data_IF_790947680905
#
_entry.id   IF_790947680905
#
_cell.length_a   1.000
_cell.length_b   1.000
_cell.length_c   1.000
_cell.angle_alpha   90.00
_cell.angle_beta   90.00
_cell.angle_gamma   90.00
#
_symmetry.space_group_name_H-M   'P 1'
#
loop_
_entity.id
_entity.type
_entity.pdbx_description
1 polymer ?
#
# COMPACT_ATOMS: atom_id res chain seq x y z
N UNK A 1 -4.95 28.79 -2.40
CA UNK A 1 -5.45 28.51 -1.20
C UNK A 1 -4.51 28.49 -0.45
N UNK A 2 -5.56 29.21 1.07
CA UNK A 2 -4.82 29.77 2.17
C UNK A 2 -5.44 28.14 3.16
N UNK A 3 -4.60 27.72 3.84
CA UNK A 3 -5.13 26.18 4.75
C UNK A 3 -4.83 27.18 6.06
N UNK A 4 -5.43 26.85 7.31
CA UNK A 4 -5.12 27.56 8.82
C UNK A 4 -4.19 26.73 8.81
N UNK A 5 -3.81 25.48 8.76
CA UNK A 5 -2.62 24.50 9.32
C UNK A 5 -2.41 23.64 8.12
N UNK A 6 -1.27 23.30 7.90
CA UNK A 6 -0.75 21.47 7.16
C UNK A 6 -0.28 20.67 8.07
N UNK A 7 -1.23 19.45 7.76
CA UNK A 7 -0.63 18.18 9.14
C UNK A 7 -0.21 16.95 7.58
N UNK A 8 0.70 16.32 8.24
CA UNK A 8 1.00 14.94 7.93
C UNK A 8 0.54 13.95 8.55
N UNK A 9 -0.09 12.77 8.15
CA UNK A 9 -0.05 11.74 9.11
C UNK A 9 0.46 10.37 7.97
N UNK A 10 1.02 9.17 8.46
CA UNK A 10 1.98 8.30 7.66
C UNK A 10 2.90 7.83 8.83
N UNK A 11 3.64 7.24 8.15
CA UNK A 11 4.93 5.98 8.58
C UNK A 11 6.28 5.87 7.81
N UNK A 12 7.09 5.78 8.16
CA UNK A 12 8.02 5.50 7.95
C UNK A 12 8.89 6.64 6.77
N UNK A 13 9.73 6.45 5.79
CA UNK A 13 10.47 7.15 4.98
C UNK A 13 9.63 8.17 4.17
N UNK A 14 8.09 7.53 3.64
CA UNK A 14 7.52 8.30 2.59
C UNK A 14 7.07 9.45 3.28
N UNK A 15 6.46 9.46 4.63
CA UNK A 15 5.70 10.24 5.34
C UNK A 15 6.54 11.74 5.80
N UNK A 16 7.99 11.17 5.89
CA UNK A 16 9.02 12.08 6.25
C UNK A 16 9.60 12.80 5.33
N UNK A 17 9.61 12.20 3.92
CA UNK A 17 9.88 12.88 2.87
C UNK A 17 8.83 14.00 2.30
N UNK A 18 7.49 13.43 2.44
CA UNK A 18 6.58 14.32 1.89
C UNK A 18 6.30 15.46 2.72
N UNK A 19 6.50 15.21 3.84
CA UNK A 19 6.50 16.61 4.79
C UNK A 19 7.38 17.30 4.36
N UNK A 20 8.87 16.91 4.20
CA UNK A 20 9.79 17.90 3.85
C UNK A 20 9.78 18.60 2.14
N UNK A 21 9.21 17.96 1.08
CA UNK A 21 8.54 18.62 0.41
C UNK A 21 7.45 19.88 0.69
N UNK A 22 6.44 19.17 0.99
CA UNK A 22 5.74 20.03 1.37
C UNK A 22 5.65 20.93 1.85
N UNK A 23 6.69 21.05 3.06
CA UNK A 23 7.47 22.40 3.64
C UNK A 23 8.51 23.46 2.80
N UNK A 24 8.70 22.80 1.79
CA UNK A 24 9.11 23.61 0.94
C UNK A 24 8.46 24.11 -0.45
N UNK A 25 7.22 22.89 -0.82
CA UNK A 25 6.38 23.48 -1.50
C UNK A 25 5.13 24.53 -1.06
N UNK A 26 4.78 24.91 -0.17
CA UNK A 26 3.99 25.89 1.07
C UNK A 26 4.32 26.68 1.18
N UNK A 27 5.94 27.21 1.60
CA UNK A 27 6.33 27.63 2.36
C UNK A 27 6.14 28.02 3.55
N UNK A 28 5.25 27.10 4.36
CA UNK A 28 4.89 26.69 5.63
C UNK A 28 5.22 25.34 6.24
N UNK A 29 5.21 25.67 7.75
CA UNK A 29 5.50 24.69 8.78
C UNK A 29 4.14 23.25 8.58
N UNK A 30 4.76 22.10 8.47
CA UNK A 30 4.18 21.04 8.22
C UNK A 30 3.67 20.12 9.61
N UNK A 31 3.33 20.14 10.18
CA UNK A 31 3.00 19.72 11.73
C UNK A 31 3.09 17.92 11.04
N UNK A 32 4.01 17.24 11.65
CA UNK A 32 3.67 15.90 11.81
C UNK A 32 2.84 15.20 12.62
N UNK A 33 1.92 14.45 12.37
CA UNK A 33 0.75 14.00 13.44
C UNK A 33 1.56 12.77 14.57
N UNK A 34 1.76 13.13 15.26
CA UNK A 34 2.50 12.15 16.33
C UNK A 34 2.23 11.84 17.64
N UNK A 35 2.47 10.32 18.39
CA UNK A 35 1.87 10.75 19.66
C UNK A 35 0.37 11.29 20.05
N UNK A 36 -0.66 11.06 19.15
CA UNK A 36 -1.48 11.35 19.44
C UNK A 36 -2.17 10.11 20.23
N UNK A 37 -2.72 10.11 21.45
CA UNK A 37 -3.71 9.01 21.91
C UNK A 37 -5.53 8.99 21.57
N UNK A 38 -5.92 9.99 20.70
CA UNK A 38 -6.90 9.50 20.10
C UNK A 38 -7.27 10.78 18.90
N UNK A 39 -6.75 9.94 17.61
CA UNK A 39 -6.84 10.64 16.76
C UNK A 39 -8.21 11.50 16.13
N UNK A 40 -9.19 10.58 16.37
CA UNK A 40 -10.37 10.43 16.00
C UNK A 40 -11.02 11.99 16.34
N UNK A 41 -10.53 12.57 17.92
CA UNK A 41 -10.63 14.01 18.82
C UNK A 41 -10.24 14.71 17.96
N UNK A 42 -8.67 14.34 17.68
CA UNK A 42 -7.67 15.38 17.06
C UNK A 42 -8.25 15.78 15.55
N UNK A 43 -8.63 14.69 15.00
CA UNK A 43 -8.99 15.03 13.99
C UNK A 43 -10.54 15.95 13.22
N UNK A 44 -11.18 15.56 14.25
CA UNK A 44 -12.79 16.08 14.67
C UNK A 44 -12.54 17.44 14.36
N UNK A 45 -11.73 18.10 15.65
CA UNK A 45 -11.93 19.42 15.30
C UNK A 45 -10.90 20.15 14.67
N UNK A 46 -10.82 20.02 13.55
CA UNK A 46 -9.64 20.42 12.63
C UNK A 46 -10.97 21.13 11.20
N UNK A 47 -10.79 22.39 11.33
CA UNK A 47 -11.37 23.20 10.10
C UNK A 47 -10.55 23.94 9.19
N UNK A 48 -10.86 23.82 7.94
CA UNK A 48 -9.83 24.49 6.54
C UNK A 48 -8.29 24.09 6.80
N UNK A 49 -7.89 23.00 7.13
CA UNK A 49 -6.70 22.54 7.00
C UNK A 49 -6.02 21.55 6.15
N UNK A 50 -5.39 21.39 5.51
CA UNK A 50 -4.28 20.52 4.40
C UNK A 50 -4.24 19.05 5.59
N UNK A 51 -4.60 17.98 5.37
CA UNK A 51 -4.01 17.34 6.28
C UNK A 51 -3.44 15.82 4.64
N UNK A 52 -1.93 15.49 4.55
CA UNK A 52 -1.73 14.52 3.89
C UNK A 52 -1.06 13.48 4.47
N UNK A 53 -1.87 12.26 3.90
CA UNK A 53 -1.66 11.15 4.37
C UNK A 53 -1.10 10.62 3.76
N UNK A 54 0.23 9.76 3.81
CA UNK A 54 0.80 9.36 3.22
C UNK A 54 1.93 7.95 4.19
N UNK A 55 1.43 7.23 3.40
CA UNK A 55 1.57 5.74 4.01
C UNK A 55 1.17 4.99 5.40
N UNK A 56 -0.24 5.28 5.29
CA UNK A 56 -0.94 5.51 6.44
C UNK A 56 -2.23 4.45 6.37
N UNK A 57 -2.62 4.46 7.57
CA UNK A 57 -3.45 3.28 8.00
C UNK A 57 -5.39 3.67 8.50
N UNK A 58 -4.66 4.96 8.93
CA UNK A 58 -5.74 5.66 9.45
C UNK A 58 -7.10 6.08 8.64
N UNK A 59 -8.55 5.75 9.52
CA UNK A 59 -9.48 6.07 8.08
C UNK A 59 -10.13 7.30 8.71
N UNK A 60 -10.29 8.22 7.80
CA UNK A 60 -10.83 9.84 8.23
C UNK A 60 -12.63 9.59 8.37
N UNK A 61 -12.91 10.56 10.12
CA UNK A 61 -14.20 10.01 9.66
C UNK A 61 -14.32 11.58 8.80
N UNK A 62 -16.31 11.13 8.65
CA UNK A 62 -17.08 11.99 7.84
C UNK A 62 -16.97 13.68 8.11
N UNK A 63 -17.07 14.33 9.76
CA UNK A 63 -16.46 15.46 10.23
C UNK A 63 -15.35 15.74 9.74
N UNK A 64 -14.33 14.73 9.58
CA UNK A 64 -12.86 15.47 9.59
C UNK A 64 -12.92 16.02 7.65
N UNK A 65 -13.18 14.42 7.17
CA UNK A 65 -13.32 14.96 6.00
C UNK A 65 -14.23 16.06 4.84
N UNK A 66 -15.75 16.21 5.63
CA UNK A 66 -16.40 17.75 5.15
C UNK A 66 -15.84 18.90 5.65
N UNK A 67 -14.71 19.23 6.46
CA UNK A 67 -14.33 20.15 7.21
C UNK A 67 -12.62 20.75 6.28
N UNK A 68 -12.14 19.87 5.86
CA UNK A 68 -10.50 19.50 5.43
C UNK A 68 -10.61 19.41 3.92
N UNK A 69 -9.15 19.94 3.46
CA UNK A 69 -8.65 19.18 1.85
C UNK A 69 -7.87 18.17 2.86
N UNK A 70 -8.27 16.60 2.14
CA UNK A 70 -7.34 15.31 2.86
C UNK A 70 -6.95 14.65 1.40
N UNK A 71 -6.00 14.54 1.28
CA UNK A 71 -4.76 14.06 0.14
C UNK A 71 -3.97 12.64 0.52
N UNK A 72 -4.74 11.11 -0.47
CA UNK A 72 -3.96 10.09 0.11
C UNK A 72 -3.07 9.60 -0.65
N UNK A 73 -2.14 8.75 -0.65
CA UNK A 73 -0.96 8.07 -1.39
C UNK A 73 -1.35 6.48 -1.24
N UNK A 74 -1.93 6.10 -2.20
CA UNK A 74 -2.68 4.72 -2.50
C UNK A 74 -1.05 3.93 -3.74
N UNK A 75 -1.10 2.73 -3.10
CA UNK A 75 -0.22 1.92 -3.60
C UNK A 75 -0.70 0.95 -4.38
N UNK A 76 -1.92 1.34 -5.76
CA UNK A 76 -2.42 0.69 -7.08
C UNK A 76 -2.59 1.99 -7.74
N UNK A 77 -3.43 1.43 -8.86
CA UNK A 77 -3.96 2.52 -9.81
C UNK A 77 -5.38 2.62 -9.61
N UNK A 78 -5.45 3.55 -8.64
CA UNK A 78 -7.39 3.46 -8.53
C UNK A 78 -7.91 3.46 -9.81
N UNK A 79 -9.30 2.84 -9.91
CA UNK A 79 -9.89 2.51 -8.83
C UNK A 79 -9.40 0.50 -8.69
N UNK A 80 -8.43 0.10 -9.06
CA UNK A 80 -8.32 -1.31 -8.57
C UNK A 80 -7.63 -1.14 -7.51
N UNK A 81 -8.02 -2.35 -7.04
CA UNK A 81 -7.35 -2.41 -6.02
C UNK A 81 -7.00 -1.84 -4.50
N UNK A 82 -8.54 -0.85 -4.75
CA UNK A 82 -8.80 -0.40 -3.36
C UNK A 82 -8.95 -0.85 -1.97
N UNK A 83 -8.45 -0.22 -0.84
CA UNK A 83 -8.20 -0.57 0.57
C UNK A 83 -6.79 -0.87 1.13
N UNK A 84 -6.27 -2.46 1.53
CA UNK A 84 -4.98 -2.38 1.65
C UNK A 84 -4.22 -3.29 0.80
N UNK A 85 -2.61 -3.71 1.18
CA UNK A 85 -1.80 -4.56 0.74
C UNK A 85 -1.93 -4.36 -0.63
N UNK A 86 -2.37 -3.28 -1.90
CA UNK A 86 -2.56 -3.54 -3.20
C UNK A 86 -1.90 -3.80 -4.17
N UNK A 87 -0.51 -3.86 -3.51
CA UNK A 87 0.91 -4.36 -3.95
C UNK A 87 0.98 -5.98 -4.11
N UNK A 88 0.28 -6.81 -2.85
CA UNK A 88 0.19 -8.06 -2.95
C UNK A 88 -0.79 -8.37 -3.67
N UNK A 89 -1.99 -7.84 -3.94
CA UNK A 89 -2.87 -7.89 -4.23
C UNK A 89 -2.55 -8.03 -6.39
N UNK A 90 -1.78 -7.14 -6.78
CA UNK A 90 -1.48 -7.02 -7.85
C UNK A 90 -0.32 -8.15 -8.32
N UNK A 91 0.17 -8.86 -7.46
CA UNK A 91 1.48 -9.84 -7.95
C UNK A 91 0.05 -11.11 -8.22
N UNK A 92 -0.38 -11.20 -6.88
CA UNK A 92 -1.29 -12.15 -6.89
C UNK A 92 -2.52 -12.70 -7.92
N UNK A 93 -3.00 -11.49 -8.51
CA UNK A 93 -4.38 -11.15 -9.55
C UNK A 93 -3.26 -11.64 -11.04
N UNK A 94 -1.97 -11.77 -10.92
CA UNK A 94 -0.95 -11.46 -12.09
C UNK A 94 -1.65 -10.23 -13.07
N UNK A 95 -1.82 -9.04 -12.51
CA UNK A 95 -1.88 -7.94 -12.83
C UNK A 95 0.01 -7.46 -14.06
N UNK A 96 -0.74 -7.25 -15.36
CA UNK A 96 0.69 -6.85 -16.42
C UNK A 96 0.75 -5.50 -15.56
N UNK A 97 0.07 -4.65 -15.25
CA UNK A 97 0.87 -3.59 -14.10
C UNK A 97 0.18 -2.77 -12.99
N UNK A 98 0.70 -1.99 -12.51
CA UNK A 98 0.32 -1.80 -11.45
C UNK A 98 0.49 -0.14 -10.78
N UNK A 99 0.50 0.06 -9.84
CA UNK A 99 0.93 2.04 -9.94
C UNK A 99 1.03 2.46 -8.89
N UNK A 100 1.18 3.78 -8.49
CA UNK A 100 0.15 5.15 -7.52
C UNK A 100 -0.56 5.68 -8.14
N UNK A 101 -1.34 6.02 -6.97
CA UNK A 101 -2.40 7.09 -6.78
C UNK A 101 -2.37 7.64 -6.00
N UNK A 102 -2.01 9.51 -5.88
CA UNK A 102 -2.06 10.38 -5.21
C UNK A 102 -3.59 11.04 -5.50
N UNK A 103 -4.61 10.63 -4.62
CA UNK A 103 -5.89 10.92 -4.60
C UNK A 103 -6.66 12.00 -3.36
N UNK A 104 -7.54 12.64 -3.53
CA UNK A 104 -8.65 13.50 -2.69
C UNK A 104 -9.20 12.02 -1.57
N UNK A 105 -9.06 12.36 -0.39
CA UNK A 105 -10.74 11.75 0.26
C UNK A 105 -11.46 11.87 0.25
N UNK A 106 -12.43 10.88 -0.05
CA UNK A 106 -13.80 10.90 0.19
C UNK A 106 -14.08 10.19 1.57
N UNK A 107 -15.85 9.81 1.78
CA UNK A 107 -16.33 9.25 2.56
C UNK A 107 -16.12 7.48 2.20
N UNK A 108 -16.07 7.59 0.98
CA UNK A 108 -16.03 5.88 0.82
C UNK A 108 -14.10 5.89 0.70
N UNK A 109 -14.18 4.51 0.46
CA UNK A 109 -12.24 4.36 0.49
C UNK A 109 -12.00 4.05 -0.46
N UNK A 110 -10.53 5.12 -0.73
CA UNK A 110 -9.94 4.72 -2.01
C UNK A 110 -10.74 5.22 -3.25
N UNK A 111 -11.91 6.66 -3.19
CA UNK A 111 -12.97 6.83 -4.26
C UNK A 111 -12.67 7.80 -4.49
N UNK A 112 -11.63 8.81 -3.98
CA UNK A 112 -11.34 10.14 -4.45
C UNK A 112 -11.03 10.25 -5.77
N UNK A 113 -11.47 12.32 -6.09
CA UNK A 113 -11.02 12.08 -7.40
C UNK A 113 -9.06 12.11 -7.51
N UNK A 114 -8.66 11.89 -8.73
CA UNK A 114 -7.18 11.29 -9.20
C UNK A 114 -6.52 12.85 -9.17
N UNK A 115 -5.89 13.14 -7.94
CA UNK A 115 -4.33 13.74 -8.36
C UNK A 115 -3.74 13.71 -9.17
N UNK A 116 -2.56 12.51 -9.30
CA UNK A 116 -1.75 12.00 -10.31
C UNK A 116 -1.96 10.79 -10.10
N UNK A 117 -1.37 10.03 -10.83
CA UNK A 117 -1.53 8.41 -11.39
C UNK A 117 0.17 8.13 -11.94
N UNK A 118 0.53 7.32 -11.62
CA UNK A 118 1.66 6.83 -12.72
C UNK A 118 1.91 5.29 -12.75
N UNK A 119 2.25 4.30 -14.13
CA UNK A 119 2.06 2.78 -14.27
C UNK A 119 3.80 2.36 -13.76
N UNK A 120 3.35 1.40 -13.35
CA UNK A 120 4.87 0.67 -12.79
C UNK A 120 4.46 -0.99 -13.74
N UNK A 121 5.29 -1.52 -14.55
CA UNK A 121 4.96 -2.70 -15.13
C UNK A 121 5.51 -3.84 -14.16
N UNK A 122 4.64 -4.68 -14.12
CA UNK A 122 5.19 -6.12 -13.33
C UNK A 122 5.89 -7.13 -14.18
N UNK A 123 6.60 -7.51 -13.69
CA UNK A 123 7.44 -8.84 -14.25
C UNK A 123 7.53 -9.96 -13.75
N UNK A 124 7.74 -10.91 -14.22
CA UNK A 124 7.92 -12.48 -13.27
C UNK A 124 8.45 -12.73 -12.38
N UNK A 125 9.55 -11.98 -11.66
CA UNK A 125 10.42 -11.68 -10.54
C UNK A 125 9.96 -10.74 -9.60
N UNK A 126 8.93 -10.19 -9.71
CA UNK A 126 8.68 -8.87 -8.62
C UNK A 126 7.85 -9.37 -7.32
N UNK A 127 8.51 -9.16 -6.18
CA UNK A 127 7.60 -9.62 -5.20
C UNK A 127 7.10 -8.63 -4.17
N UNK A 128 6.75 -8.79 -3.54
CA UNK A 128 5.76 -7.68 -2.81
C UNK A 128 6.65 -6.60 -1.96
N UNK A 129 7.84 -6.46 -1.72
CA UNK A 129 8.93 -6.31 -0.89
C UNK A 129 9.34 -5.13 -2.37
N UNK A 130 9.95 -5.74 -3.02
CA UNK A 130 10.63 -5.40 -4.19
C UNK A 130 9.01 -4.10 -4.60
N UNK A 131 8.38 -4.33 -5.24
CA UNK A 131 7.13 -3.48 -5.50
C UNK A 131 6.87 -2.28 -4.74
N UNK A 132 6.63 -2.88 -3.83
CA UNK A 132 6.48 -1.45 -2.89
C UNK A 132 7.27 -0.82 -2.16
N UNK A 133 8.12 -1.30 -2.19
CA UNK A 133 9.54 -0.38 -2.60
C UNK A 133 9.62 0.83 -3.51
N UNK A 134 9.83 0.27 -5.13
CA UNK A 134 9.56 0.99 -6.28
C UNK A 134 7.98 2.02 -6.41
N UNK A 135 7.05 1.81 -5.92
CA UNK A 135 5.74 2.42 -5.48
C UNK A 135 6.17 3.61 -4.56
N UNK A 136 6.80 3.47 -2.96
CA UNK A 136 6.78 4.70 -2.63
C UNK A 136 7.86 5.29 -2.65
N UNK A 137 9.01 5.02 -3.59
CA UNK A 137 9.62 6.17 -4.60
C UNK A 137 9.06 6.96 -5.49
N UNK A 138 8.63 5.92 -6.42
CA UNK A 138 7.47 6.64 -7.33
C UNK A 138 6.40 7.69 -7.14
N UNK A 139 5.73 7.58 -5.62
CA UNK A 139 5.20 8.33 -4.53
C UNK A 139 5.57 9.75 -4.47
N UNK A 140 6.82 9.83 -3.96
CA UNK A 140 7.90 10.57 -4.15
C UNK A 140 8.37 11.56 -4.93
N UNK A 141 8.30 10.91 -5.94
CA UNK A 141 8.93 11.42 -7.05
C UNK A 141 7.24 12.35 -7.43
N UNK A 142 6.31 11.68 -7.73
CA UNK A 142 5.49 12.70 -7.87
C UNK A 142 4.22 13.50 -7.02
N UNK A 143 4.84 13.39 -6.07
CA UNK A 143 4.25 14.20 -4.97
C UNK A 143 3.99 15.80 -4.88
N UNK A 144 5.00 16.22 -5.26
CA UNK A 144 4.91 18.25 -5.94
C UNK A 144 4.23 18.04 -7.12
N UNK A 145 4.10 17.10 -7.68
CA UNK A 145 2.93 17.71 -9.16
C UNK A 145 1.53 17.55 -8.24
N UNK A 146 1.71 16.21 -7.14
CA UNK A 146 0.22 15.97 -6.82
C UNK A 146 -0.54 17.44 -6.11
N UNK A 147 0.85 18.26 -5.28
CA UNK A 147 -0.17 19.28 -4.87
C UNK A 147 0.22 20.29 -5.68
N UNK A 148 0.82 20.43 -6.68
CA UNK A 148 0.71 21.33 -7.82
C UNK A 148 -0.98 21.07 -8.34
N UNK A 149 -1.28 19.87 -9.03
CA UNK A 149 -2.44 20.08 -9.55
C UNK A 149 -3.86 19.91 -8.43
N UNK A 150 -3.31 19.85 -7.01
CA UNK A 150 -4.37 20.04 -5.69
C UNK A 150 -4.92 21.73 -5.30
N UNK A 151 -3.20 22.53 -5.85
CA UNK A 151 -3.45 24.20 -5.56
C UNK A 151 -3.98 24.82 -6.96
N UNK A 152 -4.19 24.17 -7.57
CA UNK A 152 -4.83 24.20 -9.36
C UNK A 152 -5.89 23.81 -9.08
N UNK A 153 -6.56 22.85 -8.59
CA UNK A 153 -8.13 22.20 -8.50
C UNK A 153 -8.50 21.12 -9.99
N UNK A 154 -7.01 21.00 -10.39
CA UNK A 154 -7.07 20.33 -11.75
C UNK A 154 -7.07 18.73 -11.80
N UNK A 155 -7.77 18.42 -10.47
CA UNK A 155 -7.52 16.40 -10.82
C UNK A 155 -8.71 15.92 -11.03
N UNK A 156 -9.17 15.01 -11.78
CA UNK A 156 -9.66 14.17 -12.39
C UNK A 156 -10.79 13.57 -11.58
N UNK A 157 -12.10 13.48 -11.62
CA UNK A 157 -12.71 12.70 -11.39
C UNK A 157 -12.76 10.88 -11.19
N UNK A 158 -12.39 10.33 -10.16
CA UNK A 158 -12.34 8.72 -10.65
C UNK A 158 -13.77 7.96 -10.95
N UNK A 159 -13.55 7.16 -11.82
CA UNK A 159 -14.39 6.16 -12.89
C UNK A 159 -15.20 5.14 -10.86
N UNK A 160 -16.27 4.94 -11.14
CA UNK A 160 -16.78 3.59 -10.40
C UNK A 160 -16.03 2.44 -10.92
N UNK A 161 -15.39 1.11 -10.25
CA UNK A 161 -15.06 -0.03 -10.12
C UNK A 161 -13.80 -0.61 -9.46
N UNK A 162 -13.28 -1.52 -9.44
CA UNK A 162 -12.19 -1.91 -9.69
C UNK A 162 -12.74 -2.87 -8.14
N UNK A 163 -11.29 -4.12 -7.69
CA UNK A 163 -11.82 -4.22 -6.23
C UNK A 163 -11.03 -3.73 -5.16
N UNK A 164 -11.87 -4.37 -4.12
CA UNK A 164 -11.38 -4.05 -2.69
C UNK A 164 -11.07 -4.97 -1.42
N UNK A 165 -10.00 -4.55 -0.90
CA UNK A 165 -9.23 -5.47 -0.48
C UNK A 165 -9.10 -5.02 1.15
N UNK A 166 -10.02 -5.54 2.12
CA UNK A 166 -9.54 -5.70 3.94
C UNK A 166 -8.18 -5.57 4.35
N UNK A 167 -7.85 -5.19 5.23
CA UNK A 167 -6.46 -5.02 6.02
C UNK A 167 -5.89 -6.64 6.28
N UNK A 168 -6.82 -7.09 6.66
CA UNK A 168 -6.63 -8.76 6.92
C UNK A 168 -6.26 -9.72 5.76
N UNK A 169 -7.66 -9.07 4.83
CA UNK A 169 -7.60 -10.34 3.62
C UNK A 169 -5.99 -10.48 3.06
N UNK A 170 -5.49 -11.73 2.45
CA UNK A 170 -4.83 -12.37 2.22
C UNK A 170 -4.80 -13.12 1.03
N UNK A 171 -4.19 -13.33 0.36
CA UNK A 171 -4.08 -14.24 -0.99
C UNK A 171 -4.57 -15.68 0.00
N UNK A 172 -5.32 -16.38 -0.37
CA UNK A 172 -5.45 -17.73 -0.15
C UNK A 172 -5.40 -17.59 1.62
N UNK A 173 -5.55 -16.91 2.67
CA UNK A 173 -5.35 -16.86 4.38
C UNK A 173 -4.20 -16.68 4.51
N UNK A 174 -3.47 -16.31 3.52
CA UNK A 174 -2.00 -16.70 4.08
C UNK A 174 -0.73 -17.55 3.71
N UNK A 175 -2.19 -19.00 3.73
CA UNK A 175 -1.29 -20.41 3.48
C UNK A 175 -1.30 -20.96 1.54
N UNK A 176 -0.03 -21.17 1.70
CA UNK A 176 0.85 -22.01 0.03
C UNK A 176 -0.31 -23.31 0.32
N UNK A 177 -0.74 -23.43 -1.04
CA UNK A 177 -1.07 -24.69 -1.24
C UNK A 177 -0.44 -25.61 -2.11
N UNK A 178 0.28 -26.52 -1.90
CA UNK A 178 1.11 -27.58 -2.56
C UNK A 178 0.34 -27.80 -3.72
N UNK A 179 -1.16 -27.83 -3.82
CA UNK A 179 -1.75 -28.42 -5.11
C UNK A 179 -1.79 -27.92 -5.96
N UNK A 180 -1.64 -26.45 -6.16
CA UNK A 180 -1.37 -25.38 -7.54
C UNK A 180 0.02 -26.22 -8.19
N UNK A 181 0.02 -25.35 -9.24
CA UNK A 181 1.11 -25.82 -10.11
C UNK A 181 2.27 -24.80 -10.02
N UNK A 182 3.34 -24.81 -10.17
CA UNK A 182 4.10 -23.74 -9.92
C UNK A 182 4.46 -22.49 -10.14
N UNK A 183 3.13 -22.62 -11.35
CA UNK A 183 3.57 -20.62 -11.69
C UNK A 183 2.50 -20.10 -10.34
N UNK A 184 1.72 -20.48 -10.02
CA UNK A 184 0.45 -20.49 -8.70
C UNK A 184 1.32 -20.39 -7.56
N UNK A 185 2.13 -21.44 -7.64
CA UNK A 185 3.06 -21.03 -6.36
C UNK A 185 3.82 -20.39 -6.22
N UNK A 186 4.82 -19.89 -7.28
CA UNK A 186 5.58 -18.69 -7.50
C UNK A 186 5.06 -17.67 -7.13
N UNK A 187 4.02 -17.53 -7.55
CA UNK A 187 3.26 -15.61 -7.66
C UNK A 187 2.65 -15.60 -6.27
N UNK A 188 2.04 -16.98 -6.03
CA UNK A 188 1.77 -16.74 -4.15
C UNK A 188 2.78 -16.46 -2.99
N UNK A 189 4.03 -17.09 -3.41
CA UNK A 189 5.55 -16.59 -2.15
C UNK A 189 6.01 -15.15 -2.45
N UNK A 190 5.76 -14.89 -4.31
CA UNK A 190 6.61 -13.54 -4.65
C UNK A 190 5.70 -12.43 -3.71
N UNK A 191 3.93 -12.35 -3.87
CA UNK A 191 2.54 -11.87 -3.11
C UNK A 191 2.89 -11.59 -1.81
N UNK A 192 3.40 -12.88 -1.37
CA UNK A 192 3.55 -12.82 0.06
C UNK A 192 4.99 -12.53 0.69
N UNK A 193 5.69 -12.20 0.07
CA UNK A 193 7.27 -11.51 0.43
C UNK A 193 7.26 -10.46 0.61
N UNK A 194 7.13 -10.01 1.53
CA UNK A 194 6.52 -8.40 2.29
C UNK A 194 7.67 -8.10 2.41
N UNK A 195 8.83 -9.03 3.33
CA UNK A 195 9.79 -8.94 4.32
C UNK A 195 9.84 -8.14 5.46
N UNK A 196 10.61 -8.23 6.34
CA UNK A 196 10.05 -8.58 7.76
C UNK A 196 9.87 -7.30 8.52
N UNK A 197 9.74 -5.87 8.39
CA UNK A 197 9.14 -4.84 8.77
C UNK A 197 7.53 -4.17 7.59
N UNK A 198 6.80 -5.12 7.03
CA UNK A 198 5.35 -5.02 6.52
C UNK A 198 4.24 -4.64 7.32
N UNK A 199 4.29 -5.46 8.51
CA UNK A 199 3.39 -5.69 9.42
C UNK A 199 2.41 -6.50 8.73
N UNK A 200 2.29 -7.75 7.91
CA UNK A 200 1.82 -7.92 6.97
C UNK A 200 2.43 -9.90 7.31
N UNK A 201 1.74 -10.56 8.27
CA UNK A 201 2.12 -12.30 8.31
C UNK A 201 3.01 -13.05 7.39
N UNK A 202 3.72 -13.43 7.82
CA UNK A 202 4.81 -14.34 6.21
C UNK A 202 4.05 -15.23 6.00
N UNK A 203 3.87 -16.00 4.86
CA UNK A 203 3.34 -17.11 4.08
C UNK A 203 3.33 -18.62 5.20
N UNK A 204 2.37 -18.88 5.24
CA UNK A 204 2.27 -20.52 5.77
C UNK A 204 1.97 -21.75 5.28
N UNK A 205 2.36 -22.75 5.74
CA UNK A 205 2.13 -24.18 5.30
C UNK A 205 1.51 -24.95 5.98
N UNK A 206 0.72 -25.71 6.07
CA UNK A 206 0.15 -26.66 7.12
C UNK A 206 0.89 -28.53 6.34
N UNK A 207 1.87 -29.02 7.56
CA UNK A 207 2.57 -30.09 6.84
C UNK A 207 2.30 -31.40 8.33
N UNK A 208 1.74 -32.34 7.57
CA UNK A 208 0.84 -33.22 9.19
C UNK A 208 0.63 -33.07 10.02
N UNK A 209 -0.45 -32.12 9.92
CA UNK A 209 -1.43 -31.29 11.13
C UNK A 209 -0.50 -30.13 11.77
N UNK A 210 0.40 -29.47 11.28
CA UNK A 210 1.40 -28.75 12.13
C UNK A 210 1.45 -27.72 10.93
N UNK A 211 1.36 -26.46 11.62
CA UNK A 211 1.71 -24.94 11.24
C UNK A 211 2.64 -24.07 11.23
N UNK A 212 3.65 -24.01 10.08
CA UNK A 212 5.14 -23.64 9.81
C UNK A 212 4.90 -22.35 8.88
N UNK A 213 5.60 -21.46 8.88
CA UNK A 213 5.87 -19.80 8.25
C UNK A 213 6.82 -20.29 7.67
N UNK A 214 6.79 -19.87 6.47
CA UNK A 214 7.74 -20.04 5.12
C UNK A 214 8.83 -18.87 5.19
N UNK A 215 10.10 -19.14 5.64
CA UNK A 215 10.96 -17.86 6.35
C UNK A 215 11.57 -17.64 4.90
N UNK A 216 11.92 -18.81 3.89
CA UNK A 216 12.75 -18.55 2.77
C UNK A 216 12.55 -19.39 1.68
N UNK A 217 12.58 -18.79 0.64
CA UNK A 217 12.09 -20.04 -0.91
C UNK A 217 12.83 -20.19 -2.01
N UNK A 218 13.17 -20.77 -2.14
CA UNK A 218 13.91 -20.98 -3.93
C UNK A 218 12.78 -21.83 -4.89
N UNK A 219 12.76 -21.26 -6.19
CA UNK A 219 11.86 -22.18 -7.39
C UNK A 219 12.88 -21.98 -8.35
N UNK A 220 13.34 -22.95 -8.64
CA UNK A 220 14.21 -23.33 -10.16
C UNK A 220 13.61 -24.49 -10.69
N UNK A 221 13.64 -24.46 -12.14
CA UNK A 221 13.20 -25.02 -12.95
C UNK A 221 12.81 -26.80 -12.66
N UNK A 222 13.36 -27.40 -11.72
CA UNK A 222 12.95 -28.64 -11.27
C UNK A 222 12.09 -28.83 -9.66
N UNK A 223 12.87 -27.83 -8.85
CA UNK A 223 12.38 -27.71 -7.20
C UNK A 223 11.96 -26.96 -7.12
N UNK A 224 11.14 -27.08 -5.74
CA UNK A 224 10.73 -25.75 -5.10
C UNK A 224 11.41 -26.45 -3.90
N UNK A 225 12.35 -25.25 -2.69
CA UNK A 225 12.40 -25.45 -1.56
C UNK A 225 11.98 -24.62 -0.78
N UNK A 226 11.57 -24.83 0.50
CA UNK A 226 10.75 -23.76 1.69
C UNK A 226 11.71 -24.30 2.61
N UNK A 227 12.84 -23.17 3.05
CA UNK A 227 12.97 -23.46 4.56
C UNK A 227 11.96 -22.74 5.16
N UNK A 228 11.21 -23.59 6.55
CA UNK A 228 10.62 -23.39 7.50
C UNK A 228 10.58 -22.97 8.36
N UNK A 229 9.93 -22.47 9.44
CA UNK A 229 9.75 -22.42 11.01
C UNK A 229 10.69 -23.57 11.72
N UNK A 230 11.48 -23.88 12.69
CA UNK A 230 11.55 -25.04 13.34
C UNK A 230 12.72 -25.81 12.78
N UNK A 231 13.82 -25.00 12.10
CA UNK A 231 14.64 -25.43 10.84
C UNK A 231 14.48 -26.92 9.91
N UNK A 232 12.73 -26.95 9.47
CA UNK A 232 12.05 -27.49 8.41
C UNK A 232 12.73 -26.88 7.27
N UNK A 233 13.31 -28.36 6.17
CA UNK A 233 13.68 -27.54 4.82
C UNK A 233 12.21 -28.57 3.79
N UNK A 234 11.90 -27.97 3.31
CA UNK A 234 10.74 -28.89 2.27
C UNK A 234 11.70 -28.36 0.95
N UNK A 235 11.64 -29.89 0.50
CA UNK A 235 11.78 -30.03 -1.08
C UNK A 235 10.99 -30.45 -2.21
N UNK A 236 10.63 -30.13 -2.70
CA UNK A 236 9.30 -30.91 -3.68
C UNK A 236 10.06 -30.97 -4.81
N UNK A 237 9.99 -31.80 -5.65
CA UNK A 237 10.26 -31.66 -7.11
C UNK A 237 9.10 -32.20 -7.85
N UNK A 238 8.67 -30.41 -8.81
CA UNK A 238 7.60 -30.77 -9.56
C UNK A 238 7.78 -30.85 -10.85
N UNK A 239 7.22 -31.83 -11.66
CA UNK A 239 7.42 -32.24 -13.06
C UNK A 239 6.38 -31.42 -13.76
#
# INVERSE_FOLDING_TARGET
MTYSYIYIIGTGKVAKECQKIANDFFRQEVNFVKNIENLDDFFKNLKNCLIISANNFYIFKKECIQKNTIINYHNALLPFHRGCNAYIWSIWENDKKTGITWHMVKESIDTGDILVQKEIKLDNNCTALSLLNAQHKLALTLFREALEILKNKAFKMQISGGGYHKKLSLPNNGYLDLTWNKEKISRFLRAMDCGALSGVPKARLEILGEEREILFYEINELDLILNLSDNVILKITKE
#
